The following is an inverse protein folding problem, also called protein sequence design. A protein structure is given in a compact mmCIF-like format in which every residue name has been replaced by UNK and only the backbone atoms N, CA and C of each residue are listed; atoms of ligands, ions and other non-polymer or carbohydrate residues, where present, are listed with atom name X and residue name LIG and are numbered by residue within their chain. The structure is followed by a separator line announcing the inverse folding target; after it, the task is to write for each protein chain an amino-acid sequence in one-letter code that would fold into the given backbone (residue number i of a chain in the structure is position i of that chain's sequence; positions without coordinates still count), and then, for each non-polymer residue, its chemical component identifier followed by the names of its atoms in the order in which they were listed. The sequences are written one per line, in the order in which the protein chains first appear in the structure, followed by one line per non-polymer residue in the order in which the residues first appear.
data_IF_189777664358
#
_entry.id   IF_189777664358
#
_cell.length_a   1.000
_cell.length_b   1.000
_cell.length_c   1.000
_cell.angle_alpha   90.00
_cell.angle_beta   90.00
_cell.angle_gamma   90.00
#
_symmetry.space_group_name_H-M   'P 1'
#
loop_
_entity.id
_entity.type
_entity.pdbx_description
1 polymer ?
#
# COMPACT_ATOMS: atom_id res chain seq x y z
N UNK A 1 -42.87 -14.41 14.74
CA UNK A 1 -42.68 -14.65 13.83
C UNK A 1 -41.06 -14.46 13.48
N UNK A 2 -40.70 -16.11 13.08
CA UNK A 2 -39.44 -16.55 12.40
C UNK A 2 -39.00 -16.76 11.19
N UNK A 3 -38.27 -15.71 11.02
CA UNK A 3 -38.11 -15.70 9.01
C UNK A 3 -36.23 -16.41 9.18
N UNK A 4 -36.43 -16.98 8.15
CA UNK A 4 -35.30 -18.01 7.62
C UNK A 4 -34.38 -16.71 6.91
N UNK A 5 -33.25 -16.92 7.42
CA UNK A 5 -32.28 -15.83 6.69
C UNK A 5 -32.46 -15.53 5.31
N UNK A 6 -32.33 -16.66 4.44
CA UNK A 6 -32.86 -16.35 2.84
C UNK A 6 -34.37 -15.29 2.47
N UNK A 7 -35.04 -16.10 3.46
CA UNK A 7 -36.27 -15.36 2.86
C UNK A 7 -36.36 -14.23 3.58
N UNK A 8 -35.44 -13.43 4.33
CA UNK A 8 -35.35 -12.24 4.88
C UNK A 8 -34.37 -11.57 3.83
N UNK A 9 -33.69 -12.11 3.16
CA UNK A 9 -32.65 -11.42 1.65
C UNK A 9 -33.85 -11.66 0.98
N UNK A 10 -34.30 -12.56 0.80
CA UNK A 10 -35.24 -12.62 -0.52
C UNK A 10 -36.49 -11.09 -0.44
N UNK A 11 -37.18 -11.28 0.61
CA UNK A 11 -37.78 -9.72 1.11
C UNK A 11 -37.46 -8.23 0.89
N UNK A 12 -36.38 -8.40 0.76
CA UNK A 12 -34.92 -6.97 0.59
C UNK A 12 -36.04 -6.17 -0.67
N UNK A 13 -36.48 -4.51 -0.22
CA UNK A 13 -36.56 -4.39 -1.31
C UNK A 13 -35.58 -3.52 -2.43
N UNK A 14 -36.08 -3.25 -3.77
CA UNK A 14 -34.71 -3.27 -4.58
C UNK A 14 -34.55 -2.25 -4.50
N UNK A 15 -34.58 -1.20 -3.86
CA UNK A 15 -33.86 0.49 -3.27
C UNK A 15 -32.64 0.14 -2.76
N UNK A 16 -32.50 -1.24 -2.06
CA UNK A 16 -31.34 -1.73 -0.65
C UNK A 16 -30.79 -2.55 -0.95
N UNK A 17 -29.30 -1.86 -1.80
CA UNK A 17 -28.56 -2.34 -2.70
C UNK A 17 -27.79 -3.29 -1.79
N UNK A 18 -26.63 -4.40 -2.35
CA UNK A 18 -26.12 -4.72 -1.72
C UNK A 18 -24.55 -4.11 -1.44
N UNK A 19 -23.86 -3.94 -0.26
CA UNK A 19 -22.44 -3.15 0.29
C UNK A 19 -21.62 -3.61 -1.25
N UNK A 20 -21.76 -5.01 -1.26
CA UNK A 20 -20.75 -5.18 -3.01
C UNK A 20 -21.26 -4.91 -3.95
N UNK A 21 -22.74 -4.23 -4.41
CA UNK A 21 -23.13 -3.45 -5.05
C UNK A 21 -22.98 -1.88 -5.25
N UNK A 22 -22.81 -1.72 -4.56
CA UNK A 22 -22.07 -0.51 -4.06
C UNK A 22 -20.55 -0.42 -3.68
N UNK A 23 -19.83 -1.54 -4.23
CA UNK A 23 -18.21 -1.20 -3.71
C UNK A 23 -17.64 0.02 -4.80
N UNK A 24 -17.10 0.37 -4.07
CA UNK A 24 -16.24 1.60 -4.35
C UNK A 24 -14.98 0.99 -5.13
N UNK A 25 -15.11 0.36 -6.35
CA UNK A 25 -14.63 0.40 -7.24
C UNK A 25 -13.93 0.98 -7.88
N UNK A 26 -13.85 2.52 -7.90
CA UNK A 26 -12.57 3.49 -8.08
C UNK A 26 -11.52 3.27 -7.58
N UNK A 27 -10.22 3.39 -7.91
CA UNK A 27 -8.97 4.08 -7.75
C UNK A 27 -8.72 5.26 -7.15
N UNK A 28 -8.59 5.40 -5.80
CA UNK A 28 -8.35 6.55 -4.95
C UNK A 28 -7.16 7.16 -5.26
N UNK A 29 -6.64 6.86 -6.00
CA UNK A 29 -4.96 7.56 -6.74
C UNK A 29 -4.99 8.62 -7.24
N UNK A 30 -5.01 9.55 -6.60
CA UNK A 30 -4.30 11.21 -6.73
C UNK A 30 -3.54 11.48 -8.41
N UNK A 31 -3.08 10.51 -8.75
CA UNK A 31 -2.35 10.07 -9.99
C UNK A 31 -3.87 9.35 -11.11
N UNK A 32 -4.32 8.82 -10.38
CA UNK A 32 -5.75 8.55 -11.65
C UNK A 32 -6.70 9.78 -11.60
N UNK A 33 -7.05 9.90 -10.41
CA UNK A 33 -8.40 10.58 -10.07
C UNK A 33 -8.00 12.05 -10.91
N UNK A 34 -6.94 13.27 -10.76
CA UNK A 34 -6.63 13.90 -10.93
C UNK A 34 -6.87 13.87 -12.88
N UNK A 35 -6.17 12.75 -13.37
CA UNK A 35 -6.20 12.87 -14.78
C UNK A 35 -8.04 12.83 -15.51
N UNK A 36 -8.57 11.69 -14.49
CA UNK A 36 -10.04 11.36 -14.52
C UNK A 36 -10.48 12.69 -14.85
N UNK A 37 -10.43 13.74 -13.24
CA UNK A 37 -11.20 14.95 -13.81
C UNK A 37 -10.90 15.67 -14.32
N UNK A 38 -9.59 16.16 -15.40
CA UNK A 38 -9.55 16.46 -16.33
C UNK A 38 -9.95 16.02 -17.69
N UNK A 39 -9.95 14.66 -18.06
CA UNK A 39 -10.89 13.92 -18.97
C UNK A 39 -12.15 14.17 -19.12
N UNK A 40 -12.78 14.30 -17.84
CA UNK A 40 -14.21 14.71 -17.43
C UNK A 40 -14.17 15.60 -18.02
N UNK A 41 -13.49 17.31 -17.60
CA UNK A 41 -13.92 18.20 -18.25
C UNK A 41 -13.73 18.50 -19.51
N UNK A 42 -12.54 17.62 -20.50
CA UNK A 42 -12.39 17.97 -21.34
C UNK A 42 -13.33 17.03 -22.74
N UNK A 43 -13.87 16.28 -21.66
CA UNK A 43 -14.80 15.46 -22.81
C UNK A 43 -15.69 16.14 -23.92
N UNK A 44 -15.89 17.53 -23.51
CA UNK A 44 -17.28 17.66 -23.86
C UNK A 44 -17.02 18.99 -24.87
N UNK A 45 -15.22 18.73 -25.27
CA UNK A 45 -14.82 19.70 -25.37
C UNK A 45 -13.80 19.09 -26.59
N UNK A 46 -13.66 18.47 -26.41
CA UNK A 46 -12.70 17.46 -27.26
C UNK A 46 -13.71 16.10 -28.07
N UNK A 47 -13.40 15.71 -29.33
CA UNK A 47 -14.13 14.71 -30.16
C UNK A 47 -13.45 13.40 -30.10
N UNK A 48 -14.61 12.23 -29.76
CA UNK A 48 -14.13 11.09 -29.41
C UNK A 48 -13.38 10.63 -28.21
N UNK A 49 -12.85 11.91 -27.04
CA UNK A 49 -12.74 11.88 -25.59
C UNK A 49 -13.77 11.15 -25.14
N UNK A 50 -14.17 9.92 -24.53
CA UNK A 50 -15.04 9.63 -23.80
C UNK A 50 -14.70 9.63 -22.22
N UNK A 51 -15.72 10.29 -21.18
CA UNK A 51 -15.31 10.43 -19.90
C UNK A 51 -15.45 9.29 -19.08
N UNK A 52 -15.21 9.26 -17.76
CA UNK A 52 -14.81 7.99 -17.17
C UNK A 52 -14.03 6.90 -17.62
N UNK A 53 -13.69 6.50 -18.89
CA UNK A 53 -12.49 5.41 -18.98
C UNK A 53 -10.99 6.19 -19.22
N UNK A 54 -10.33 5.82 -17.93
CA UNK A 54 -9.06 5.46 -18.21
C UNK A 54 -8.50 4.63 -18.60
N UNK A 55 -9.14 3.58 -18.82
CA UNK A 55 -8.27 1.87 -19.57
C UNK A 55 -8.47 2.57 -20.91
N UNK A 56 -9.61 2.76 -21.76
CA UNK A 56 -9.90 3.61 -22.98
C UNK A 56 -8.87 4.74 -23.60
N UNK A 57 -8.67 5.57 -21.88
CA UNK A 57 -7.93 6.68 -22.14
C UNK A 57 -6.69 6.57 -22.69
N UNK A 58 -5.99 5.77 -21.84
CA UNK A 58 -4.04 5.27 -22.15
C UNK A 58 -4.13 4.54 -23.34
N UNK A 59 -4.73 3.66 -23.51
CA UNK A 59 -4.85 2.92 -24.42
C UNK A 59 -5.01 3.87 -26.47
N UNK A 60 -5.31 4.89 -25.61
CA UNK A 60 -6.03 6.03 -26.82
C UNK A 60 -4.53 6.64 -27.13
N UNK A 61 -3.40 6.26 -26.34
CA UNK A 61 -2.31 7.17 -25.86
C UNK A 61 -1.05 6.67 -26.26
N UNK A 62 -1.19 5.20 -26.39
CA UNK A 62 -0.18 3.97 -27.21
C UNK A 62 -0.19 3.30 -27.68
N UNK A 63 0.52 2.50 -28.31
CA UNK A 63 0.41 1.56 -29.24
C UNK A 63 0.31 0.18 -28.24
N UNK A 64 0.92 0.29 -26.85
CA UNK A 64 0.72 -1.06 -26.39
C UNK A 64 0.52 -0.74 -25.00
N UNK A 65 0.14 -1.08 -23.76
CA UNK A 65 0.30 -0.99 -22.30
C UNK A 65 1.29 -1.70 -21.68
N UNK A 66 1.71 -3.09 -22.43
CA UNK A 66 2.71 -3.41 -21.74
C UNK A 66 4.12 -3.28 -22.04
N UNK A 67 4.02 -2.56 -23.49
CA UNK A 67 5.63 -2.03 -23.31
C UNK A 67 5.86 -0.55 -22.78
N UNK A 68 7.52 -0.88 -21.94
CA UNK A 68 7.96 0.05 -21.05
C UNK A 68 8.29 1.59 -22.16
N UNK A 69 9.05 1.75 -23.16
CA UNK A 69 9.20 2.45 -24.20
C UNK A 69 7.74 3.28 -24.51
N UNK A 70 6.58 2.81 -24.54
CA UNK A 70 4.92 3.51 -24.79
C UNK A 70 4.98 4.01 -23.23
N UNK A 71 4.98 3.43 -22.26
CA UNK A 71 4.76 3.88 -21.16
C UNK A 71 5.39 4.73 -20.53
N UNK A 72 6.79 4.68 -20.87
CA UNK A 72 7.92 5.55 -20.13
C UNK A 72 7.70 7.09 -21.45
N UNK A 73 6.72 6.87 -22.50
CA UNK A 73 6.64 8.31 -23.76
C UNK A 73 7.94 8.17 -24.12
N UNK A 74 8.83 6.86 -24.68
CA UNK A 74 9.74 6.95 -25.32
C UNK A 74 9.89 6.51 -26.94
N UNK A 75 8.32 5.46 -27.26
CA UNK A 75 7.93 5.11 -28.42
C UNK A 75 7.98 6.36 -29.36
N UNK A 76 8.70 5.89 -30.28
CA UNK A 76 8.58 6.69 -32.09
C UNK A 76 7.14 6.28 -32.50
N UNK A 77 6.69 5.16 -32.68
CA UNK A 77 4.99 4.97 -33.17
C UNK A 77 3.92 5.94 -32.42
N UNK A 78 4.05 5.75 -31.35
CA UNK A 78 3.07 6.64 -30.48
C UNK A 78 3.11 7.94 -29.96
N UNK A 79 4.10 8.62 -30.39
CA UNK A 79 4.68 10.10 -29.83
C UNK A 79 3.71 10.98 -30.44
N UNK A 80 3.12 10.81 -31.24
CA UNK A 80 1.94 11.79 -31.71
C UNK A 80 0.88 11.14 -31.59
N UNK A 81 0.44 10.63 -30.75
CA UNK A 81 -0.68 9.98 -30.53
C UNK A 81 -1.61 10.97 -29.88
N UNK A 82 -1.07 11.86 -28.35
CA UNK A 82 -1.49 12.65 -28.02
C UNK A 82 -2.65 13.58 -28.49
N UNK A 83 -1.22 14.44 -29.85
CA UNK A 83 -1.54 14.99 -30.61
C UNK A 83 -2.79 15.39 -31.45
N UNK A 84 -2.90 13.96 -31.72
CA UNK A 84 -3.73 13.62 -32.80
C UNK A 84 -5.02 12.91 -32.81
N UNK A 85 -4.94 12.36 -31.29
CA UNK A 85 -6.50 11.54 -30.94
C UNK A 85 -6.81 13.05 -29.91
N UNK A 86 -5.97 14.34 -29.22
CA UNK A 86 -6.51 14.93 -28.18
C UNK A 86 -6.53 16.53 -28.36
N UNK A 87 -4.93 16.65 -28.89
CA UNK A 87 -4.60 18.47 -29.37
C UNK A 87 -5.48 18.84 -30.71
N UNK A 88 -5.67 17.75 -32.03
CA UNK A 88 -6.12 18.16 -33.06
C UNK A 88 -7.73 18.14 -33.21
N UNK A 89 -8.55 17.36 -31.91
CA UNK A 89 -9.83 17.10 -32.12
C UNK A 89 -10.79 18.08 -31.09
N UNK A 90 -9.56 19.19 -30.34
CA UNK A 90 -10.39 20.04 -29.85
C UNK A 90 -11.57 21.03 -30.37
N UNK A 91 -12.74 20.76 -29.95
CA UNK A 91 -13.97 21.53 -31.00
C UNK A 91 -13.45 23.10 -30.97
N UNK A 92 -13.56 23.39 -29.75
CA UNK A 92 -13.24 24.91 -29.50
C UNK A 92 -12.77 25.40 -28.49
N UNK A 93 -11.38 25.96 -29.25
CA UNK A 93 -9.88 26.69 -28.41
C UNK A 93 -9.97 28.13 -27.61
N UNK A 94 -11.49 28.25 -27.76
CA UNK A 94 -11.41 29.70 -27.08
C UNK A 94 -12.26 29.44 -25.83
N UNK A 95 -13.18 28.12 -25.26
CA UNK A 95 -13.50 28.05 -24.15
C UNK A 95 -12.52 27.96 -22.89
N UNK A 96 -13.32 28.76 -22.27
CA UNK A 96 -12.64 28.53 -20.31
C UNK A 96 -13.01 27.22 -20.13
N UNK A 97 -12.34 26.36 -19.54
CA UNK A 97 -12.83 24.75 -19.01
C UNK A 97 -12.66 24.85 -18.26
N UNK A 98 -13.86 25.44 -16.86
CA UNK A 98 -13.43 24.96 -15.62
C UNK A 98 -13.35 23.28 -15.45
N UNK A 99 -12.13 23.06 -14.22
CA UNK A 99 -11.65 21.50 -13.90
C UNK A 99 -11.60 21.46 -12.74
N UNK A 100 -11.40 20.59 -11.93
CA UNK A 100 -11.32 20.06 -10.56
C UNK A 100 -9.62 19.15 -10.28
N UNK A 101 -8.97 19.72 -9.09
CA UNK A 101 -7.77 19.34 -8.56
C UNK A 101 -7.50 18.41 -7.24
N UNK A 102 -7.34 17.33 -6.90
CA UNK A 102 -6.60 16.77 -5.43
C UNK A 102 -5.34 17.46 -5.74
N UNK A 103 -5.29 18.50 -4.54
CA UNK A 103 -3.86 18.69 -3.70
C UNK A 103 -3.90 18.06 -2.42
N UNK A 104 -2.74 17.78 -2.11
CA UNK A 104 -2.14 17.42 -0.64
C UNK A 104 -1.15 18.44 0.09
N UNK A 105 -1.57 19.40 0.37
CA UNK A 105 -0.55 20.26 0.91
C UNK A 105 -0.92 20.07 2.27
N UNK A 106 0.18 20.46 2.96
CA UNK A 106 0.55 20.08 4.45
C UNK A 106 -0.37 19.10 4.74
N UNK A 107 -0.20 17.95 4.60
CA UNK A 107 -1.19 16.44 4.86
C UNK A 107 -2.49 16.30 4.60
N UNK A 108 -3.19 17.51 3.99
CA UNK A 108 -4.47 17.77 3.79
C UNK A 108 -4.91 17.52 2.53
N UNK A 109 -5.60 16.91 1.78
CA UNK A 109 -6.59 16.60 0.82
C UNK A 109 -7.54 17.69 0.74
N UNK A 110 -7.39 18.41 -0.75
CA UNK A 110 -8.20 19.44 -1.27
C UNK A 110 -8.41 19.06 -2.51
N UNK A 111 -9.82 19.45 -2.82
CA UNK A 111 -10.35 20.01 -4.03
C UNK A 111 -10.59 20.69 -4.44
N UNK A 112 -9.38 21.21 -5.18
CA UNK A 112 -9.37 22.80 -5.61
C UNK A 112 -10.13 22.84 -7.22
N UNK A 113 -10.79 24.06 -7.64
CA UNK A 113 -11.15 24.33 -8.54
C UNK A 113 -10.44 25.31 -9.28
N UNK A 114 -10.63 25.04 -11.05
CA UNK A 114 -9.55 26.04 -12.17
C UNK A 114 -10.57 26.36 -13.28
N UNK A 115 -9.96 27.62 -13.75
CA UNK A 115 -11.17 28.17 -14.41
C UNK A 115 -9.93 28.59 -16.36
N UNK A 116 -9.08 28.78 -15.49
CA UNK A 116 -8.11 29.79 -16.75
C UNK A 116 -6.83 28.60 -17.14
N UNK A 117 -6.68 27.67 -16.45
CA UNK A 117 -5.36 27.39 -17.27
C UNK A 117 -6.03 26.51 -18.44
N UNK A 118 -5.06 26.48 -19.77
CA UNK A 118 -4.88 25.66 -20.79
C UNK A 118 -5.25 24.16 -20.13
N UNK A 119 -6.45 23.31 -20.35
CA UNK A 119 -6.59 22.54 -19.69
C UNK A 119 -6.10 21.27 -20.35
N UNK A 120 -5.76 21.32 -21.55
CA UNK A 120 -5.61 19.85 -22.25
C UNK A 120 -3.70 20.22 -22.29
N UNK A 121 -3.00 21.68 -22.43
CA UNK A 121 -1.67 21.78 -21.78
C UNK A 121 -1.58 21.03 -20.39
N UNK A 122 -2.35 21.11 -19.57
CA UNK A 122 -1.84 20.65 -18.03
C UNK A 122 -2.62 18.98 -18.18
N UNK A 123 -3.30 18.66 -19.20
CA UNK A 123 -3.34 17.21 -19.00
C UNK A 123 -1.43 16.44 -20.15
N UNK A 124 -1.51 17.11 -21.28
CA UNK A 124 -0.26 17.00 -21.72
C UNK A 124 0.88 17.07 -20.77
N UNK A 125 0.57 17.92 -19.81
CA UNK A 125 2.27 18.20 -18.77
C UNK A 125 2.14 16.81 -18.22
N UNK A 126 0.97 16.33 -17.34
CA UNK A 126 0.56 14.79 -16.75
C UNK A 126 0.59 13.75 -17.06
N UNK A 127 0.52 13.06 -18.35
CA UNK A 127 0.65 12.36 -18.93
C UNK A 127 1.62 11.58 -19.34
N UNK A 128 3.10 12.05 -19.14
CA UNK A 128 4.19 11.30 -18.69
C UNK A 128 4.45 10.47 -17.42
N UNK A 129 4.16 11.57 -16.64
CA UNK A 129 3.97 11.01 -15.26
C UNK A 129 2.55 10.20 -14.89
N UNK A 130 1.75 10.13 -15.44
CA UNK A 130 0.49 9.35 -15.11
C UNK A 130 1.20 7.73 -15.90
N UNK A 131 1.49 7.59 -16.95
CA UNK A 131 1.81 6.50 -17.75
C UNK A 131 2.76 5.32 -17.59
N UNK A 132 3.69 6.76 -16.63
CA UNK A 132 4.31 5.73 -15.39
C UNK A 132 4.06 5.03 -14.70
N UNK A 133 3.29 5.75 -14.24
CA UNK A 133 2.59 5.46 -12.96
C UNK A 133 1.61 4.31 -12.92
N UNK A 134 0.98 4.29 -13.89
CA UNK A 134 -0.10 2.98 -14.65
C UNK A 134 0.81 1.56 -15.24
N UNK A 135 2.11 1.85 -15.43
CA UNK A 135 2.66 0.71 -15.59
C UNK A 135 3.38 0.48 -14.81
N UNK A 136 3.96 0.69 -14.07
CA UNK A 136 4.85 0.48 -12.87
C UNK A 136 3.71 -0.43 -11.72
N UNK A 137 2.28 0.27 -11.61
CA UNK A 137 1.17 -0.20 -11.00
C UNK A 137 1.14 -1.39 -11.70
N UNK A 138 0.69 -1.97 -13.00
CA UNK A 138 0.55 -3.11 -13.48
C UNK A 138 1.54 -4.19 -13.28
N UNK A 139 2.85 -3.87 -13.48
CA UNK A 139 4.36 -4.58 -12.89
C UNK A 139 4.34 -4.91 -11.83
N UNK A 140 4.01 -4.11 -10.87
CA UNK A 140 4.24 -4.24 -9.32
C UNK A 140 2.97 -5.33 -8.45
N UNK A 141 2.25 -5.36 -9.30
CA UNK A 141 0.89 -6.34 -8.75
C UNK A 141 0.52 -7.54 -9.78
N UNK A 142 0.74 -7.40 -10.89
CA UNK A 142 1.37 -9.17 -11.73
C UNK A 142 2.62 -9.46 -11.09
N UNK A 143 3.34 -9.11 -10.69
CA UNK A 143 4.75 -9.44 -9.94
C UNK A 143 4.35 -10.59 -8.72
N UNK A 144 3.10 -9.39 -8.10
CA UNK A 144 2.94 -10.00 -6.37
C UNK A 144 1.77 -11.04 -7.00
N UNK A 145 1.15 -10.86 -7.37
CA UNK A 145 0.28 -12.44 -7.82
C UNK A 145 0.88 -13.37 -8.27
N UNK A 146 1.86 -13.05 -9.29
CA UNK A 146 3.00 -13.95 -9.89
C UNK A 146 3.55 -14.95 -8.85
N UNK A 147 4.15 -14.06 -7.67
CA UNK A 147 4.98 -14.60 -7.03
C UNK A 147 4.26 -15.42 -5.79
N UNK A 148 3.41 -15.15 -5.41
CA UNK A 148 2.31 -15.49 -4.67
C UNK A 148 1.89 -16.79 -4.66
N UNK A 149 2.11 -17.18 -6.03
CA UNK A 149 1.21 -18.13 -6.85
C UNK A 149 2.46 -19.97 -6.95
N UNK A 150 3.84 -18.78 -7.27
CA UNK A 150 5.14 -19.76 -7.93
C UNK A 150 6.17 -19.92 -7.55
N UNK A 151 6.05 -19.09 -5.74
CA UNK A 151 7.14 -19.11 -5.18
C UNK A 151 7.60 -20.54 -4.58
N UNK A 152 8.51 -21.11 -4.43
CA UNK A 152 8.95 -22.63 -4.25
C UNK A 152 8.97 -22.85 -2.65
N UNK A 153 8.92 -24.07 -1.81
CA UNK A 153 8.31 -24.23 -0.85
C UNK A 153 9.46 -23.75 0.48
N UNK A 154 10.28 -23.06 0.12
CA UNK A 154 11.62 -22.44 0.70
C UNK A 154 11.27 -21.07 1.15
N UNK A 155 10.50 -20.57 0.22
CA UNK A 155 10.52 -18.72 0.10
C UNK A 155 9.08 -18.42 0.33
N UNK A 156 9.39 -17.49 1.20
CA UNK A 156 8.14 -16.68 2.21
C UNK A 156 7.89 -15.59 1.12
N UNK A 157 6.85 -15.22 1.11
CA UNK A 157 6.07 -14.42 0.51
C UNK A 157 5.41 -13.21 1.76
N UNK A 158 5.75 -11.87 1.89
CA UNK A 158 4.85 -11.44 3.46
C UNK A 158 4.95 -9.77 2.74
N UNK A 159 3.27 -9.87 2.76
CA UNK A 159 2.95 -8.09 2.58
C UNK A 159 2.89 -7.40 4.41
N UNK A 160 3.11 -6.72 4.13
CA UNK A 160 3.13 -5.73 5.64
C UNK A 160 2.63 -4.05 5.36
N UNK A 161 2.01 -3.61 6.25
CA UNK A 161 1.48 -2.17 6.14
C UNK A 161 1.13 -2.33 8.32
N UNK A 162 0.92 -0.63 7.94
CA UNK A 162 0.65 -0.09 9.55
C UNK A 162 -1.15 0.06 9.01
N UNK A 163 -2.35 -0.71 9.87
CA UNK A 163 -3.02 -0.11 9.80
C UNK A 163 -3.25 0.98 10.71
N UNK A 164 -4.49 1.94 10.28
CA UNK A 164 -4.51 3.23 11.28
C UNK A 164 -5.07 3.13 12.72
N UNK A 165 -4.37 3.66 13.54
CA UNK A 165 -4.40 3.77 14.57
C UNK A 165 -5.50 3.47 15.34
N UNK A 166 -5.66 2.07 16.33
CA UNK A 166 -7.42 2.32 17.16
C UNK A 166 -6.95 3.33 18.07
N UNK A 167 -8.28 3.96 18.28
CA UNK A 167 -8.35 4.76 19.61
C UNK A 167 -9.28 3.95 20.21
N UNK A 168 -9.02 3.85 21.71
CA UNK A 168 -9.16 3.32 22.82
C UNK A 168 -10.20 4.21 23.59
N UNK A 169 -11.48 4.12 22.96
CA UNK A 169 -12.77 4.95 23.76
C UNK A 169 -13.25 4.04 24.87
N UNK A 170 -13.71 4.98 25.98
CA UNK A 170 -14.69 4.15 27.07
C UNK A 170 -16.31 4.78 26.58
N UNK A 171 -17.07 3.26 26.70
CA UNK A 171 -18.34 3.19 26.51
C UNK A 171 -18.68 4.13 27.73
N UNK A 172 -19.80 5.19 27.92
CA UNK A 172 -20.26 6.06 28.37
C UNK A 172 -18.80 7.04 28.72
N UNK A 173 -18.36 7.57 28.36
CA UNK A 173 -17.10 8.61 28.27
C UNK A 173 -17.43 9.95 28.94
N UNK A 174 -17.05 10.78 29.62
CA UNK A 174 -17.22 12.11 29.92
C UNK A 174 -16.89 12.97 28.92
N UNK A 175 -17.83 13.83 28.73
CA UNK A 175 -17.50 14.92 28.04
C UNK A 175 -15.82 15.36 28.12
N UNK A 176 -15.40 15.52 28.97
CA UNK A 176 -13.82 15.67 29.27
C UNK A 176 -12.61 14.74 28.64
N UNK A 177 -12.81 13.70 28.65
CA UNK A 177 -12.12 12.44 27.95
C UNK A 177 -12.48 12.36 26.38
N UNK A 178 -13.07 13.47 25.87
CA UNK A 178 -12.96 13.40 24.42
C UNK A 178 -11.55 13.42 24.06
N UNK A 179 -11.04 14.66 24.84
CA UNK A 179 -9.77 15.50 24.79
C UNK A 179 -8.25 14.48 24.68
N UNK A 180 -8.90 13.01 25.63
CA UNK A 180 -7.63 12.52 25.81
C UNK A 180 -7.45 11.19 25.50
N UNK A 181 -7.93 11.17 24.21
CA UNK A 181 -7.81 9.97 23.33
C UNK A 181 -6.51 9.22 23.04
N UNK A 182 -6.66 7.85 24.07
CA UNK A 182 -5.21 6.88 23.71
C UNK A 182 -5.37 6.63 22.90
N UNK A 183 -4.48 6.13 22.03
CA UNK A 183 -4.42 5.31 20.71
C UNK A 183 -3.21 4.32 20.65
N UNK A 184 -3.32 3.45 20.04
CA UNK A 184 -2.31 2.21 19.61
C UNK A 184 -2.22 1.68 18.34
N UNK A 185 -0.83 1.41 18.48
CA UNK A 185 -0.50 1.21 17.00
C UNK A 185 -0.88 -0.46 16.49
N UNK A 186 -1.13 -0.47 15.38
CA UNK A 186 -1.48 -1.87 14.66
C UNK A 186 -0.53 -2.09 13.41
N UNK A 187 0.95 -2.97 13.67
CA UNK A 187 1.36 -3.68 12.43
C UNK A 187 0.96 -5.06 11.79
N UNK A 188 0.34 -4.70 10.89
CA UNK A 188 -0.61 -6.35 9.79
C UNK A 188 0.27 -6.55 9.29
N UNK A 189 0.74 -7.90 9.36
CA UNK A 189 1.12 -8.85 8.09
C UNK A 189 0.65 -10.40 7.85
N UNK A 190 0.69 -10.14 6.62
CA UNK A 190 0.36 -11.78 5.72
C UNK A 190 1.63 -12.34 5.13
N UNK A 191 1.66 -13.57 5.29
CA UNK A 191 2.69 -14.73 4.75
C UNK A 191 2.03 -15.59 4.27
N UNK A 192 2.51 -15.94 2.55
CA UNK A 192 2.09 -17.19 2.13
C UNK A 192 3.40 -17.54 1.94
N UNK A 193 3.63 -19.16 2.16
CA UNK A 193 3.93 -19.98 1.86
C UNK A 193 3.78 -21.24 1.38
N UNK A 194 3.92 -21.57 0.24
CA UNK A 194 4.25 -22.43 -0.60
C UNK A 194 4.68 -23.88 -0.01
N UNK A 195 3.13 -25.02 0.83
CA UNK A 195 3.25 -26.38 1.27
C UNK A 195 3.32 -27.41 0.18
N UNK A 196 4.02 -28.54 0.63
CA UNK A 196 3.65 -29.33 -0.11
C UNK A 196 2.46 -30.26 0.19
N UNK A 197 1.32 -29.68 0.72
CA UNK A 197 -0.01 -29.99 1.00
C UNK A 197 -1.04 -28.58 0.48
N UNK A 198 -0.83 -27.92 -0.23
CA UNK A 198 -1.22 -25.98 -0.44
C UNK A 198 -0.89 -25.24 -0.23
N UNK A 199 -1.51 -23.84 -0.48
CA UNK A 199 -1.25 -22.71 0.02
C UNK A 199 -1.21 -22.75 1.45
N UNK A 200 -0.14 -22.34 2.06
CA UNK A 200 -0.47 -21.97 3.81
C UNK A 200 -0.38 -20.46 4.04
N UNK A 201 -1.32 -19.51 4.60
CA UNK A 201 -1.45 -18.46 5.27
C UNK A 201 -1.46 -18.25 6.16
N UNK A 202 0.04 -17.03 6.71
CA UNK A 202 -0.10 -16.73 8.22
C UNK A 202 -0.79 -15.47 8.46
N UNK A 203 -1.85 -15.01 8.85
CA UNK A 203 -2.11 -13.55 9.18
C UNK A 203 -1.76 -13.38 10.30
N UNK A 204 -0.88 -11.88 10.48
CA UNK A 204 -0.03 -11.77 12.17
C UNK A 204 -1.04 -10.14 11.98
N UNK A 205 -0.90 -9.80 13.42
CA UNK A 205 -1.47 -8.59 14.34
C UNK A 205 -0.05 -8.41 15.28
N UNK A 206 0.28 -7.09 15.07
CA UNK A 206 1.55 -6.58 16.25
C UNK A 206 1.25 -5.26 16.92
N UNK A 207 0.80 -5.74 17.90
CA UNK A 207 -0.21 -4.49 18.34
C UNK A 207 0.59 -3.40 19.61
N UNK A 208 0.88 -1.58 19.64
CA UNK A 208 1.47 -1.61 20.30
C UNK A 208 1.27 -0.35 20.81
N UNK A 209 1.16 -0.08 22.27
CA UNK A 209 0.99 1.84 23.00
C UNK A 209 1.83 2.34 22.76
N UNK A 210 2.64 2.60 21.54
CA UNK A 210 4.04 3.06 20.86
C UNK A 210 3.15 3.28 19.54
N UNK A 211 2.77 4.91 19.41
CA UNK A 211 2.34 5.18 17.88
C UNK A 211 3.00 5.76 16.92
N UNK A 212 4.56 5.98 17.34
CA UNK A 212 5.60 6.90 16.08
C UNK A 212 5.91 6.17 14.76
N UNK A 213 5.43 4.90 14.67
CA UNK A 213 5.50 3.95 13.23
C UNK A 213 6.94 4.44 12.57
N UNK A 214 8.05 4.58 13.58
CA UNK A 214 9.65 5.14 13.38
C UNK A 214 9.85 3.86 12.66
N UNK A 215 11.40 4.01 12.18
CA UNK A 215 12.39 3.14 11.44
C UNK A 215 12.68 1.72 12.66
N UNK A 216 12.97 2.01 14.59
CA UNK A 216 12.91 1.12 15.47
C UNK A 216 11.59 0.36 15.59
N UNK A 217 10.82 1.00 15.19
CA UNK A 217 9.26 -0.07 15.76
C UNK A 217 8.83 -0.81 14.55
N UNK A 218 9.31 -0.49 13.03
CA UNK A 218 9.41 -1.74 12.06
C UNK A 218 10.10 -2.33 12.27
N UNK A 219 11.52 -2.29 12.77
CA UNK A 219 12.44 -3.01 12.70
C UNK A 219 12.11 -3.97 13.56
N UNK A 220 11.72 -4.07 14.85
CA UNK A 220 10.91 -4.22 16.04
C UNK A 220 9.97 -5.31 15.66
N UNK A 221 8.89 -4.83 14.89
CA UNK A 221 8.07 -5.73 14.29
C UNK A 221 8.33 -6.26 13.09
N UNK A 222 9.65 -6.69 12.13
CA UNK A 222 10.14 -7.20 11.62
C UNK A 222 10.33 -8.39 11.84
N UNK A 223 11.41 -8.26 13.19
CA UNK A 223 11.82 -9.31 13.59
C UNK A 223 11.38 -10.14 14.55
N UNK A 224 9.99 -9.65 14.75
CA UNK A 224 9.30 -10.60 15.29
C UNK A 224 8.87 -11.30 14.54
N UNK A 225 8.14 -10.81 13.12
CA UNK A 225 7.33 -11.46 12.12
C UNK A 225 8.04 -12.94 11.43
N UNK A 226 9.59 -12.32 11.24
CA UNK A 226 10.64 -13.44 10.41
C UNK A 226 11.01 -14.45 11.83
N UNK A 227 10.77 -14.35 13.01
CA UNK A 227 11.06 -15.21 13.80
C UNK A 227 10.22 -16.13 14.23
N UNK A 228 8.59 -16.04 14.11
CA UNK A 228 7.57 -16.37 13.87
C UNK A 228 7.69 -17.20 12.49
N UNK A 229 7.80 -16.77 11.31
CA UNK A 229 7.74 -17.33 10.27
C UNK A 229 8.38 -18.32 10.06
N UNK A 230 9.99 -18.06 11.09
CA UNK A 230 10.97 -19.41 11.15
C UNK A 230 10.84 -20.70 12.09
N UNK A 231 9.37 -20.16 12.75
CA UNK A 231 9.19 -21.19 13.91
C UNK A 231 8.11 -22.13 13.00
N UNK A 232 7.75 -22.00 12.31
CA UNK A 232 6.58 -22.29 11.03
C UNK A 232 6.98 -23.45 10.02
N UNK A 233 8.19 -22.14 9.25
CA UNK A 233 8.67 -22.92 8.21
C UNK A 233 10.67 -22.61 8.34
N UNK A 234 10.82 -23.45 9.28
CA UNK A 234 12.48 -23.73 9.62
C UNK A 234 13.75 -23.74 8.55
N UNK A 235 12.74 -24.28 7.06
CA UNK A 235 14.03 -24.54 6.22
C UNK A 235 13.80 -23.11 5.30
N UNK A 236 13.20 -21.84 5.67
CA UNK A 236 13.20 -20.79 4.56
C UNK A 236 14.30 -20.56 4.40
N UNK A 237 15.00 -20.28 2.83
CA UNK A 237 15.82 -19.68 2.25
C UNK A 237 15.32 -18.33 1.44
N UNK A 238 14.36 -17.38 1.34
CA UNK A 238 14.35 -16.48 0.69
C UNK A 238 12.93 -15.89 1.43
N UNK A 239 12.71 -14.62 1.83
CA UNK A 239 11.75 -13.78 2.17
C UNK A 239 11.81 -12.72 1.12
N UNK A 240 10.64 -12.66 0.34
CA UNK A 240 10.40 -11.14 -0.16
C UNK A 240 8.93 -11.00 0.25
N UNK A 241 9.07 -9.43 0.41
CA UNK A 241 8.76 -8.75 1.31
C UNK A 241 7.57 -7.70 0.18
N UNK A 242 6.55 -7.36 0.74
CA UNK A 242 5.51 -6.20 -0.44
C UNK A 242 5.45 -5.23 0.82
N UNK A 243 5.82 -4.07 0.53
CA UNK A 243 4.46 -2.82 0.98
C UNK A 243 4.20 -1.34 0.41
N UNK A 244 3.29 -0.72 0.84
CA UNK A 244 3.51 0.35 0.39
C UNK A 244 4.72 0.89 0.19
N UNK A 245 4.93 2.45 -0.27
CA UNK A 245 5.77 3.46 -0.57
C UNK A 245 6.32 4.41 0.79
N UNK A 246 5.27 4.17 1.96
CA UNK A 246 4.98 5.10 2.61
C UNK A 246 6.59 5.41 3.35
N UNK A 247 6.83 7.02 3.26
CA UNK A 247 8.53 7.76 3.09
C UNK A 247 8.87 7.49 4.81
N UNK A 248 7.65 7.62 5.68
CA UNK A 248 8.07 7.93 6.91
C UNK A 248 8.09 5.79 7.45
N UNK A 249 7.56 4.92 7.21
CA UNK A 249 7.56 3.71 7.77
C UNK A 249 8.68 2.58 6.79
N UNK A 250 8.07 2.52 5.92
CA UNK A 250 8.97 1.62 4.82
C UNK A 250 9.88 1.78 3.91
N UNK A 251 9.60 2.88 3.08
CA UNK A 251 9.98 3.42 1.63
C UNK A 251 11.03 4.32 2.45
N UNK A 252 12.18 4.21 3.11
CA UNK A 252 13.38 4.75 3.42
C UNK A 252 14.74 3.93 3.48
N UNK A 253 15.57 4.88 3.98
CA UNK A 253 17.12 4.28 3.50
C UNK A 253 17.40 3.49 5.21
N UNK A 254 16.76 3.79 5.95
CA UNK A 254 16.99 2.68 7.42
C UNK A 254 16.49 1.34 7.26
N UNK A 255 15.12 1.45 6.54
CA UNK A 255 15.12 0.04 6.54
C UNK A 255 15.74 -0.88 5.73
N UNK A 256 16.01 -0.25 4.56
CA UNK A 256 16.84 -0.68 3.35
C UNK A 256 18.55 -0.95 3.88
N UNK A 257 19.27 -0.62 4.60
CA UNK A 257 20.33 -0.77 5.23
C UNK A 257 19.81 -1.59 6.22
N UNK A 258 18.68 -1.72 7.02
CA UNK A 258 18.34 -2.62 8.58
C UNK A 258 18.48 -4.36 7.78
N UNK A 259 17.45 -4.12 6.62
CA UNK A 259 17.53 -5.23 5.53
C UNK A 259 18.45 -5.94 5.28
N UNK A 260 19.63 -5.42 5.16
CA UNK A 260 21.54 -6.27 5.03
C UNK A 260 21.59 -7.08 6.27
N UNK A 261 21.27 -6.30 7.27
CA UNK A 261 22.10 -7.09 8.58
C UNK A 261 20.21 -8.13 8.54
N UNK A 262 19.59 -8.30 8.68
CA UNK A 262 18.26 -9.09 9.33
C UNK A 262 18.80 -10.14 7.99
N UNK A 263 19.15 -10.18 6.80
CA UNK A 263 19.67 -10.81 5.98
C UNK A 263 20.63 -11.81 6.77
N UNK A 264 21.60 -11.23 6.86
CA UNK A 264 23.00 -12.03 7.82
C UNK A 264 22.25 -12.59 8.91
N UNK A 265 21.65 -12.00 10.04
CA UNK A 265 21.37 -12.26 11.30
C UNK A 265 20.31 -13.40 11.08
N UNK A 266 19.53 -13.76 9.93
CA UNK A 266 18.74 -14.68 9.74
C UNK A 266 19.47 -16.19 9.10
N UNK A 267 20.35 -15.81 8.11
CA UNK A 267 20.90 -16.22 7.58
C UNK A 267 20.04 -16.61 6.17
N UNK A 268 19.15 -15.97 5.41
CA UNK A 268 18.12 -15.67 4.87
C UNK A 268 18.07 -14.87 3.37
N UNK A 269 17.51 -15.45 2.17
CA UNK A 269 17.86 -14.16 0.90
C UNK A 269 16.70 -12.87 1.40
N UNK A 270 16.81 -11.74 0.93
CA UNK A 270 15.91 -10.76 1.74
C UNK A 270 15.33 -9.93 0.25
N UNK A 271 14.61 -9.64 -0.06
CA UNK A 271 13.69 -9.03 -1.00
C UNK A 271 12.73 -8.04 -0.66
N UNK A 272 12.45 -6.92 -0.94
CA UNK A 272 11.18 -5.81 -0.88
C UNK A 272 11.07 -5.00 -1.80
N UNK A 273 9.79 -5.60 -2.05
CA UNK A 273 9.29 -4.81 -3.39
C UNK A 273 7.97 -3.72 -2.83
N UNK A 274 8.11 -2.56 -3.28
CA UNK A 274 6.97 -1.24 -3.40
C UNK A 274 6.06 -1.05 -4.10
N UNK A 275 4.89 -1.66 -3.34
CA UNK A 275 3.67 -1.19 -4.56
C UNK A 275 3.58 0.16 -4.90
N UNK A 276 3.00 0.60 -6.45
CA UNK A 276 2.94 1.67 -6.75
C UNK A 276 1.87 2.45 -5.98
N UNK A 277 2.52 4.26 -5.87
CA UNK A 277 1.61 4.62 -4.50
C UNK A 277 0.30 5.01 -4.76
N UNK A 278 -0.57 4.43 -3.77
CA UNK A 278 -1.82 4.44 -3.46
C UNK A 278 -2.47 2.86 -3.70
N UNK A 279 -1.78 2.02 -4.37
CA UNK A 279 -2.01 0.57 -4.77
C UNK A 279 -1.65 -0.26 -3.82
N UNK A 280 -0.98 -0.43 -2.87
CA UNK A 280 -0.81 -1.45 -1.79
C UNK A 280 -1.67 -1.88 -1.06
N UNK A 281 -2.66 -1.67 -1.16
CA UNK A 281 -3.67 -2.11 -0.21
C UNK A 281 -4.49 -3.54 -0.71
N UNK A 282 -4.07 -4.62 0.24
CA UNK A 282 -4.45 -5.64 0.13
C UNK A 282 -5.08 -6.02 1.63
N UNK A 283 -4.67 -7.46 1.36
CA UNK A 283 -5.34 -8.60 2.91
C UNK A 283 -5.18 -7.94 4.32
N UNK A 284 -4.05 -7.22 4.10
CA UNK A 284 -3.47 -6.42 5.36
C UNK A 284 -4.19 -5.47 6.19
N UNK A 285 -4.89 -4.54 4.92
CA UNK A 285 -5.93 -3.76 6.01
C UNK A 285 -7.00 -4.57 6.44
N UNK A 286 -7.50 -5.52 5.82
CA UNK A 286 -7.96 -6.62 5.62
C UNK A 286 -7.97 -7.11 7.44
N UNK A 287 -6.76 -7.72 7.86
CA UNK A 287 -6.39 -7.91 9.22
C UNK A 287 -7.03 -6.84 10.28
N UNK A 288 -6.06 -5.23 9.99
CA UNK A 288 -5.89 -4.48 10.90
C UNK A 288 -7.85 -4.33 11.10
N UNK A 289 -8.48 -4.22 10.17
CA UNK A 289 -10.05 -3.95 10.08
C UNK A 289 -11.02 -4.97 10.87
N UNK A 290 -10.35 -6.26 10.62
CA UNK A 290 -11.17 -7.64 11.22
C UNK A 290 -10.65 -7.45 12.97
N UNK A 291 -9.33 -7.12 13.18
CA UNK A 291 -8.63 -6.93 14.78
C UNK A 291 -9.51 -5.82 15.34
N UNK A 292 -9.83 -4.45 14.86
CA UNK A 292 -10.08 -3.33 15.77
C UNK A 292 -11.94 -3.79 15.93
N UNK A 293 -12.60 -4.56 14.79
CA UNK A 293 -13.64 -4.74 15.09
C UNK A 293 -14.02 -5.67 16.04
N UNK A 294 -13.28 -6.80 16.26
CA UNK A 294 -13.32 -7.53 17.60
C UNK A 294 -13.21 -6.92 18.76
N UNK A 295 -12.61 -6.17 19.09
CA UNK A 295 -12.29 -5.50 20.28
C UNK A 295 -13.33 -4.03 20.87
N UNK A 296 -13.53 -3.65 19.30
CA UNK A 296 -14.76 -2.66 18.90
C UNK A 296 -16.25 -3.57 19.84
N UNK A 297 -16.55 -4.51 19.26
CA UNK A 297 -17.55 -4.90 19.68
C UNK A 297 -17.89 -5.47 21.17
N UNK A 298 -16.34 -5.82 21.29
CA UNK A 298 -16.28 -6.65 23.07
C UNK A 298 -16.60 -5.25 23.93
N UNK A 299 -15.69 -3.78 23.56
CA UNK A 299 -16.04 -2.59 24.23
C UNK A 299 -17.39 -1.85 24.27
N UNK A 300 -18.05 -2.05 23.31
CA UNK A 300 -19.58 -2.18 22.80
C UNK A 300 -20.12 -3.25 24.29
N UNK A 301 -19.83 -4.15 24.22
CA UNK A 301 -20.71 -5.13 25.34
C UNK A 301 -20.17 -5.13 26.67
N UNK A 302 -19.15 -3.68 27.03
CA UNK A 302 -19.14 -3.37 28.39
C UNK A 302 -17.48 -3.91 28.55
N UNK A 303 -16.99 -4.14 28.23
CA UNK A 303 -15.44 -4.81 28.37
C UNK A 303 -14.74 -3.19 28.11
N UNK A 304 -13.35 -3.51 28.81
CA UNK A 304 -12.42 -2.32 29.18
C UNK A 304 -11.17 -2.88 28.19
N UNK A 305 -10.58 -1.85 27.03
CA UNK A 305 -9.57 -2.13 26.99
C UNK A 305 -8.68 -0.92 26.78
N UNK A 306 -7.33 -0.97 27.57
CA UNK A 306 -6.88 0.73 27.77
C UNK A 306 -5.81 0.08 27.57
N UNK A 307 -4.92 -0.61 26.55
CA UNK A 307 -3.81 -1.01 26.82
C UNK A 307 -3.60 -2.12 25.33
N UNK A 308 -2.48 -2.20 24.68
CA UNK A 308 -1.88 -3.16 23.54
C UNK A 308 -2.18 -4.51 24.34
N UNK A 309 -2.07 -4.36 25.52
CA UNK A 309 -2.05 -5.98 26.68
C UNK A 309 -3.39 -6.51 25.95
N UNK A 310 -4.49 -5.51 26.40
CA UNK A 310 -6.13 -5.89 27.10
C UNK A 310 -6.65 -6.03 25.32
N UNK A 311 -6.31 -5.39 24.38
CA UNK A 311 -6.44 -5.77 23.11
C UNK A 311 -5.98 -7.08 22.48
N UNK A 312 -4.77 -7.57 22.47
CA UNK A 312 -4.29 -8.42 22.34
C UNK A 312 -5.05 -9.91 23.41
N UNK A 313 -5.31 -9.83 24.15
CA UNK A 313 -6.07 -10.70 25.59
C UNK A 313 -7.36 -10.73 24.23
N UNK A 314 -7.97 -9.38 24.71
CA UNK A 314 -9.36 -9.82 23.87
C UNK A 314 -9.26 -10.43 22.30
N UNK A 315 -8.41 -9.78 21.71
CA UNK A 315 -8.56 -10.92 20.40
C UNK A 315 -8.09 -12.31 20.24
N UNK A 316 -6.78 -12.86 21.08
CA UNK A 316 -6.82 -14.21 21.74
C UNK A 316 -7.85 -14.97 22.05
N UNK A 317 -8.90 -14.33 22.69
CA UNK A 317 -9.71 -14.91 23.55
C UNK A 317 -11.08 -15.10 21.75
N UNK A 318 -11.06 -14.20 20.77
CA UNK A 318 -12.35 -14.42 19.58
C UNK A 318 -11.90 -14.98 18.95
N UNK A 319 -10.61 -14.70 18.53
CA UNK A 319 -10.04 -15.15 17.20
C UNK A 319 -8.44 -16.33 17.26
N UNK A 320 -8.36 -17.73 16.53
CA UNK A 320 -7.21 -18.17 16.08
C UNK A 320 -6.77 -18.10 15.34
N UNK A 321 -7.66 -17.53 14.02
CA UNK A 321 -6.83 -17.36 12.71
C UNK A 321 -5.86 -16.33 12.05
N UNK A 322 -5.85 -15.12 13.37
CA UNK A 322 -5.00 -14.00 13.48
C UNK A 322 -4.23 -14.29 14.36
N UNK A 323 -3.01 -14.32 14.44
CA UNK A 323 -1.67 -14.65 15.28
C UNK A 323 -1.56 -12.66 15.64
N UNK A 324 -1.79 -12.79 17.00
CA UNK A 324 -1.78 -11.30 17.51
C UNK A 324 -0.85 -11.48 18.98
N UNK A 325 -0.10 -10.31 18.37
CA UNK A 325 0.74 -10.15 19.22
C UNK A 325 1.60 -8.81 20.05
N UNK A 326 1.72 -8.72 21.17
CA UNK A 326 2.42 -7.26 21.44
C UNK A 326 3.60 -6.93 21.50
N UNK A 327 3.79 -5.63 21.17
CA UNK A 327 5.21 -4.84 20.96
C UNK A 327 5.33 -3.71 22.31
N UNK A 328 6.55 -4.24 23.13
CA UNK A 328 6.45 -3.01 24.06
C UNK A 328 7.44 -2.36 24.02
N UNK A 329 7.55 -1.28 24.46
CA UNK A 329 8.34 -0.24 24.59
C UNK A 329 9.89 -0.98 24.81
N UNK A 330 10.19 -1.88 26.12
CA UNK A 330 11.18 -2.36 26.34
C UNK A 330 11.58 -2.88 24.83
N UNK A 331 11.14 -4.03 24.00
CA UNK A 331 11.21 -4.56 22.53
C UNK A 331 11.80 -3.14 22.01
N UNK A 332 11.17 -2.35 21.84
CA UNK A 332 11.73 -1.09 20.79
C UNK A 332 12.93 -0.40 21.38
N UNK A 333 13.08 -0.30 22.84
CA UNK A 333 14.59 0.35 23.21
C UNK A 333 15.72 -0.47 23.11
N UNK A 334 15.23 -2.46 23.12
CA UNK A 334 16.35 -3.17 22.55
C UNK A 334 17.07 -2.47 21.44
N UNK A 335 16.09 -2.76 20.34
CA UNK A 335 16.25 -2.33 18.89
C UNK A 335 16.75 -0.85 18.69
N UNK A 336 16.60 0.28 19.48
CA UNK A 336 17.17 1.39 19.21
C UNK A 336 18.40 1.12 19.80
N UNK A 337 19.19 0.42 20.74
CA UNK A 337 20.30 0.74 21.72
C UNK A 337 21.01 -0.17 20.67
N UNK A 338 20.47 -1.91 19.46
CA UNK A 338 21.09 -1.99 18.65
C UNK A 338 21.49 -1.70 17.30
N UNK A 339 20.09 -0.54 17.30
CA UNK A 339 20.54 0.03 15.99
C UNK A 339 20.86 1.37 15.42
N UNK A 340 20.96 2.37 16.45
CA UNK A 340 20.77 3.74 16.74
C UNK A 340 22.49 3.76 16.02
N UNK A 341 23.30 3.45 16.26
CA UNK A 341 24.93 3.94 15.59
C UNK A 341 24.99 3.18 14.58
N UNK A 342 23.74 2.59 13.59
CA UNK A 342 23.79 2.15 12.61
C UNK A 342 23.19 2.82 11.55
N UNK A 343 22.27 3.31 12.42
CA UNK A 343 21.07 4.42 11.32
C UNK A 343 21.80 5.72 11.37
N UNK A 344 22.57 6.27 12.61
CA UNK A 344 23.37 7.68 12.34
C UNK A 344 24.46 7.25 11.21
N UNK A 345 24.81 6.87 10.98
CA UNK A 345 25.31 6.62 9.59
C UNK A 345 25.14 6.16 8.62
N UNK A 346 23.86 5.81 8.37
CA UNK A 346 23.00 5.41 6.61
C UNK A 346 23.14 6.44 6.32
N UNK A 347 23.59 6.57 4.94
CA UNK A 347 23.76 7.30 4.05
C UNK A 347 22.63 7.53 3.41
N UNK A 348 21.60 8.67 2.64
CA UNK A 348 20.98 8.60 1.55
C UNK A 348 21.41 7.86 0.14
N UNK A 349 19.76 6.77 0.08
CA UNK A 349 19.92 5.72 -1.07
C UNK A 349 19.73 6.75 -2.44
N UNK A 350 20.13 7.41 -3.83
CA UNK A 350 19.61 8.13 -4.36
C UNK A 350 18.21 7.25 -5.33
N UNK A 351 17.97 8.31 -5.60
CA UNK A 351 16.40 8.14 -6.31
C UNK A 351 15.34 7.17 -5.33
N UNK A 352 15.51 6.81 -4.31
CA UNK A 352 14.62 5.76 -3.39
C UNK A 352 13.24 5.87 -3.53
N UNK A 353 12.60 6.85 -3.63
CA UNK A 353 11.91 7.40 -4.21
C UNK A 353 10.75 6.11 -5.34
N UNK A 354 11.70 6.25 -6.36
CA UNK A 354 11.24 5.78 -7.89
C UNK A 354 11.92 4.01 -8.10
N UNK A 355 12.37 3.72 -6.63
CA UNK A 355 12.81 2.26 -7.02
C UNK A 355 11.40 1.80 -6.15
N UNK A 356 11.35 0.41 -7.26
CA UNK A 356 10.11 -0.53 -6.85
C UNK A 356 10.76 -1.59 -6.30
N UNK A 357 12.02 -2.12 -6.51
CA UNK A 357 12.06 -3.40 -6.07
C UNK A 357 13.76 -3.25 -5.43
N UNK A 358 13.94 -3.70 -4.60
CA UNK A 358 15.60 -3.88 -3.74
C UNK A 358 15.64 -5.16 -3.44
N UNK A 359 16.96 -6.16 -4.13
CA UNK A 359 17.40 -6.85 -3.43
C UNK A 359 18.68 -6.99 -2.52
N UNK A 360 18.83 -7.49 -1.47
CA UNK A 360 20.02 -7.13 -0.92
C UNK A 360 20.85 -8.72 -1.47
N UNK A 361 21.92 -8.22 -1.51
CA UNK A 361 22.98 -9.06 -2.22
C UNK A 361 24.04 -9.22 -1.12
N UNK A 362 24.58 -8.82 -0.37
CA UNK A 362 25.55 -8.68 1.12
C UNK A 362 25.20 -7.90 2.17
N UNK A 363 25.70 -8.03 2.94
CA UNK A 363 26.15 -7.13 4.36
C UNK A 363 26.03 -5.61 3.98
N UNK A 364 25.44 -4.57 3.38
CA UNK A 364 25.54 -3.20 3.31
C UNK A 364 25.62 -2.84 2.13
N UNK A 365 25.02 -3.94 1.44
CA UNK A 365 24.78 -3.45 -0.14
C UNK A 365 23.89 -4.53 -0.94
N UNK A 366 22.97 -3.47 -1.82
CA UNK A 366 21.85 -3.83 -2.26
C UNK A 366 21.49 -3.47 -3.87
N UNK A 367 20.97 -4.15 -4.49
CA UNK A 367 20.54 -3.53 -6.21
C UNK A 367 18.98 -3.31 -5.46
N UNK A 368 19.39 -2.19 -6.67
CA UNK A 368 17.97 -1.49 -6.79
C UNK A 368 17.60 -1.40 -8.17
N UNK A 369 16.24 -1.43 -8.72
CA UNK A 369 15.41 -1.32 -9.35
C UNK A 369 14.63 -0.14 -9.66
N UNK A 370 13.79 0.30 -10.86
CA UNK A 370 12.78 1.01 -10.85
C UNK A 370 11.35 -0.02 -10.54
N UNK A 371 11.15 -1.08 -10.85
CA UNK A 371 10.37 -2.39 -10.93
C UNK A 371 10.84 -3.68 -11.15
N UNK A 372 10.12 -4.84 -10.53
CA UNK A 372 10.53 -5.76 -9.89
C UNK A 372 11.62 -6.59 -11.49
N UNK A 373 11.28 -6.34 -12.80
CA UNK A 373 11.64 -6.82 -14.00
C UNK A 373 12.56 -5.82 -14.65
N UNK A 374 12.79 -5.12 -13.90
CA UNK A 374 13.47 -3.96 -14.84
C UNK A 374 14.88 -4.64 -15.12
N UNK A 375 15.56 -4.44 -16.52
CA UNK A 375 16.80 -4.47 -17.01
C UNK A 375 17.60 -4.34 -16.41
N UNK A 376 17.30 -2.61 -15.85
CA UNK A 376 18.48 -1.78 -15.47
C UNK A 376 18.35 -2.03 -13.89
N UNK A 377 19.49 -2.40 -13.40
CA UNK A 377 19.18 -2.31 -12.28
C UNK A 377 21.03 -1.46 -11.85
N UNK A 378 20.88 -1.12 -11.05
CA UNK A 378 22.20 -0.54 -9.60
C UNK A 378 22.29 -0.67 -8.52
N UNK A 379 23.90 -1.10 -8.23
CA UNK A 379 24.22 -1.87 -6.84
C UNK A 379 24.39 -0.27 -6.32
N UNK A 380 23.75 -0.61 -5.03
CA UNK A 380 23.94 1.03 -3.92
C UNK A 380 25.07 -0.26 -2.72
N UNK A 381 25.92 0.29 -2.44
CA UNK A 381 26.46 0.28 -1.13
C UNK A 381 26.87 1.06 0.33
N UNK A 382 25.97 0.96 0.99
CA UNK A 382 25.96 1.40 2.43
C UNK A 382 27.75 1.69 2.84
N UNK A 383 27.83 2.80 2.66
CA UNK A 383 29.69 3.33 3.29
C UNK A 383 29.29 3.12 4.75
#
# INVERSE_FOLDING_TARGET
ISISKSTFQELRPRFVLYKSTLAHRICICVHHENIHLLINALSKHVTGLKAGDLSAFTSMLICDVDDEKCMSSKCIICKNYFKDHITEKVVDKNVQIGWFQWSNESGRARKEEFEVDDCVKVLKGKIKSYLWHVFIKHEQSNYFEYIKQNAGDKTVVIQVDYAENFTMDEQNQIQSAHWSKKQLSIFTAYAWCSGSGGDVGFSFGLVSNNTTHDKFSVATCLDVIVNEIKSYVPDVNEIIFFSDGAASQFKNRFLLRYLTYMMDDNAVDISWNFFASSHGKGVVDGIGGTLKRLVWSEMMAGKRCTSASDFVQICNEKTKTIIVGQITNAQIDVTIAKLSYMFDQTCSVPVIRKLHSIKVLHKNIIECSSYTNCTQTFVFAFK
#
